data_IF_896422733730
#
_entry.id   IF_896422733730
#
_cell.length_a   1.000
_cell.length_b   1.000
_cell.length_c   1.000
_cell.angle_alpha   90.00
_cell.angle_beta   90.00
_cell.angle_gamma   90.00
#
_symmetry.space_group_name_H-M   'P 1'
#
loop_
_entity.id
_entity.type
_entity.pdbx_description
1 polymer ?
#
# COMPACT_ATOMS: atom_id res chain seq x y z
N UNK A 1 -6.81 -2.37 -4.58
CA UNK A 1 -8.02 -1.97 -4.10
C UNK A 1 -8.10 -0.83 -3.11
N UNK A 2 -7.56 -2.08 -1.95
CA UNK A 2 -7.48 -1.20 -0.44
C UNK A 2 -6.23 -0.09 -0.52
N UNK A 3 -4.76 -0.59 -1.30
CA UNK A 3 -3.75 0.32 -1.58
C UNK A 3 -4.39 2.09 -1.95
N UNK A 4 -5.14 1.74 -3.10
CA UNK A 4 -5.34 3.05 -3.80
C UNK A 4 -6.43 3.97 -2.92
N UNK A 5 -7.46 3.06 -2.16
CA UNK A 5 -7.85 4.19 -1.36
C UNK A 5 -7.45 4.48 -0.17
N UNK A 6 -6.81 3.73 0.34
CA UNK A 6 -5.89 4.26 1.29
C UNK A 6 -4.69 5.53 0.78
N UNK A 7 -3.95 5.34 0.02
CA UNK A 7 -3.24 6.60 -1.14
C UNK A 7 -4.23 7.90 -1.41
N UNK A 8 -5.29 7.42 -1.43
CA UNK A 8 -5.72 8.88 -2.12
C UNK A 8 -6.39 9.42 -0.81
N UNK A 9 -6.97 8.59 0.80
CA UNK A 9 -7.19 9.12 1.94
C UNK A 9 -6.27 9.97 2.59
N UNK A 10 -4.78 9.48 2.69
CA UNK A 10 -3.55 10.01 2.92
C UNK A 10 -3.81 11.08 2.21
N UNK A 11 -3.70 11.68 0.98
CA UNK A 11 -3.78 12.74 0.13
C UNK A 11 -4.23 13.55 0.81
N UNK A 12 -6.01 13.41 1.24
CA UNK A 12 -7.19 14.17 1.48
C UNK A 12 -6.87 14.24 2.46
N UNK A 13 -6.03 13.96 3.42
CA UNK A 13 -5.57 14.10 4.94
C UNK A 13 -4.52 15.31 4.87
N UNK A 14 -4.42 16.08 3.38
CA UNK A 14 -3.59 17.48 3.42
C UNK A 14 -4.76 18.35 3.44
N UNK A 15 -5.77 18.44 3.05
CA UNK A 15 -7.13 19.63 3.28
C UNK A 15 -8.14 18.90 4.73
N UNK A 16 -7.12 18.60 5.56
CA UNK A 16 -7.99 18.45 6.85
C UNK A 16 -7.88 19.60 7.56
N UNK A 17 -8.15 20.21 7.60
CA UNK A 17 -8.12 21.65 8.30
C UNK A 17 -9.75 21.96 9.91
N UNK A 18 -10.02 20.43 9.53
CA UNK A 18 -11.05 20.78 10.98
C UNK A 18 -10.94 19.30 11.54
N UNK A 19 -10.93 19.51 12.78
CA UNK A 19 -11.26 18.21 13.52
C UNK A 19 -12.37 17.47 13.32
N UNK A 20 -13.13 17.79 12.96
CA UNK A 20 -14.30 16.88 12.21
C UNK A 20 -13.64 16.22 11.01
N UNK A 21 -13.24 16.91 10.00
CA UNK A 21 -12.56 16.65 8.58
C UNK A 21 -11.72 15.42 9.21
N UNK A 22 -10.44 15.61 10.04
CA UNK A 22 -9.73 15.12 10.45
C UNK A 22 -10.07 13.91 11.09
N UNK A 23 -11.41 13.66 11.78
CA UNK A 23 -11.09 12.31 11.95
C UNK A 23 -12.46 11.24 11.50
N UNK A 24 -13.24 12.27 10.56
CA UNK A 24 -14.02 11.32 9.32
C UNK A 24 -12.78 10.92 8.49
N UNK A 25 -11.48 11.63 7.83
CA UNK A 25 -10.71 10.59 7.17
C UNK A 25 -9.73 9.74 8.26
N UNK A 26 -9.33 10.27 8.92
CA UNK A 26 -8.68 9.16 9.81
C UNK A 26 -9.47 7.98 10.04
N UNK A 27 -10.40 8.04 10.38
CA UNK A 27 -11.46 6.46 10.81
C UNK A 27 -11.65 5.70 9.21
N UNK A 28 -11.70 6.79 7.90
CA UNK A 28 -12.25 6.13 6.85
C UNK A 28 -10.75 5.74 6.02
N UNK A 29 -9.80 6.33 6.30
CA UNK A 29 -7.96 5.75 5.97
C UNK A 29 -7.78 4.25 7.19
N UNK A 30 -8.31 3.90 8.04
CA UNK A 30 -8.39 2.71 9.29
C UNK A 30 -8.74 1.63 8.30
N UNK A 31 -10.13 1.81 7.84
CA UNK A 31 -11.28 1.22 7.23
C UNK A 31 -10.46 0.38 6.04
N UNK A 32 -9.88 1.85 5.42
CA UNK A 32 -9.47 1.18 4.03
C UNK A 32 -8.06 0.33 4.26
N UNK A 33 -7.09 0.37 5.50
CA UNK A 33 -6.28 -0.30 5.59
C UNK A 33 -6.64 -1.85 6.57
N UNK A 34 -7.61 -1.99 7.10
CA UNK A 34 -8.38 -2.99 7.60
C UNK A 34 -7.92 -4.33 6.68
N UNK A 35 -8.33 -4.25 5.23
CA UNK A 35 -8.19 -5.48 4.77
C UNK A 35 -7.06 -5.87 4.25
N UNK A 36 -5.43 -4.98 4.13
CA UNK A 36 -4.76 -5.37 3.37
C UNK A 36 -4.27 -6.44 4.24
N UNK A 37 -4.04 -6.77 5.07
CA UNK A 37 -3.13 -7.87 6.21
C UNK A 37 -3.90 -8.99 5.46
N UNK A 38 -5.37 -9.19 6.25
CA UNK A 38 -6.15 -10.29 5.70
C UNK A 38 -6.08 -11.18 4.05
N UNK A 39 -6.11 -9.79 3.09
CA UNK A 39 -5.77 -9.69 1.72
C UNK A 39 -4.61 -10.96 1.54
N UNK A 40 -3.21 -9.87 2.05
CA UNK A 40 -2.13 -10.47 1.83
C UNK A 40 -2.17 -11.97 2.37
N UNK A 41 -2.16 -12.60 3.57
CA UNK A 41 -2.61 -13.91 4.08
C UNK A 41 -3.13 -14.72 2.68
N UNK A 42 -4.65 -14.52 2.60
CA UNK A 42 -5.49 -15.46 1.38
C UNK A 42 -4.31 -14.83 0.04
N UNK A 43 -3.66 -14.22 -0.46
CA UNK A 43 -3.12 -13.72 -1.44
C UNK A 43 -1.96 -14.86 -1.42
N UNK A 44 -0.91 -14.95 -0.28
CA UNK A 44 0.27 -15.99 -0.07
C UNK A 44 -0.22 -17.51 0.13
N UNK A 45 -1.82 -17.59 0.52
CA UNK A 45 -2.43 -19.34 0.60
C UNK A 45 -2.42 -19.59 -0.56
N UNK A 46 -2.64 -18.38 -1.38
CA UNK A 46 -3.36 -19.32 -3.08
C UNK A 46 -2.24 -19.30 -4.02
N UNK A 47 -0.60 -18.61 -3.97
CA UNK A 47 0.44 -18.82 -4.46
C UNK A 47 1.28 -19.68 -4.03
N UNK A 48 1.20 -19.70 -2.91
CA UNK A 48 2.28 -20.59 -2.10
C UNK A 48 2.05 -21.93 -1.31
N UNK A 49 2.85 -23.18 -1.51
CA UNK A 49 2.41 -24.15 -0.65
C UNK A 49 2.61 -24.10 1.06
N UNK A 50 1.99 -25.02 1.71
CA UNK A 50 2.37 -24.59 3.28
C UNK A 50 3.78 -24.36 3.77
N UNK A 51 4.62 -25.30 3.47
CA UNK A 51 6.05 -24.85 3.84
C UNK A 51 6.55 -23.76 3.33
N UNK A 52 6.57 -22.72 2.48
CA UNK A 52 6.90 -21.55 2.30
C UNK A 52 6.55 -20.36 2.48
N UNK A 53 4.78 -20.38 3.21
CA UNK A 53 4.14 -19.60 3.54
C UNK A 53 4.55 -18.51 4.61
N UNK A 54 5.36 -19.22 5.62
CA UNK A 54 5.77 -18.70 6.80
C UNK A 54 7.01 -17.77 6.10
N UNK A 55 7.76 -18.08 5.42
CA UNK A 55 9.07 -17.31 4.88
C UNK A 55 8.61 -16.44 3.84
N UNK A 56 7.83 -16.79 3.03
CA UNK A 56 7.18 -14.99 2.32
C UNK A 56 6.35 -14.20 3.09
N UNK A 57 5.60 -15.06 3.80
CA UNK A 57 4.95 -13.79 4.92
C UNK A 57 6.47 -13.08 5.81
N UNK A 58 6.71 -13.44 6.32
CA UNK A 58 8.49 -13.43 6.70
C UNK A 58 8.70 -12.03 6.49
N UNK A 59 9.01 -12.47 4.69
CA UNK A 59 9.53 -11.12 3.86
C UNK A 59 8.39 -9.82 3.86
N UNK A 60 7.37 -10.39 3.83
CA UNK A 60 6.46 -9.48 4.12
C UNK A 60 6.27 -8.01 4.48
N UNK A 61 6.41 -9.36 6.01
CA UNK A 61 6.80 -8.30 7.74
C UNK A 61 7.59 -6.94 6.99
N UNK A 62 9.66 -7.70 6.65
CA UNK A 62 10.02 -7.06 6.07
C UNK A 62 9.61 -5.33 5.45
N UNK A 63 8.45 -5.35 5.22
CA UNK A 63 8.17 -4.53 4.21
C UNK A 63 7.61 -3.03 5.71
N UNK A 64 7.23 -3.51 6.72
CA UNK A 64 7.10 -2.58 7.56
C UNK A 64 8.58 -1.42 8.08
N UNK A 65 9.66 -2.74 8.26
CA UNK A 65 11.27 -1.82 9.23
C UNK A 65 11.54 -1.18 7.34
N UNK A 66 11.36 -1.31 6.24
CA UNK A 66 12.02 -0.96 5.42
C UNK A 66 11.15 0.58 5.23
N UNK A 67 9.75 0.37 5.51
CA UNK A 67 9.11 1.26 4.66
C UNK A 67 9.50 2.40 5.70
N UNK A 68 9.88 2.61 7.28
CA UNK A 68 10.09 2.99 8.12
C UNK A 68 11.55 3.71 8.02
N UNK A 69 12.48 2.38 7.53
CA UNK A 69 13.86 3.10 6.96
C UNK A 69 13.93 4.21 6.36
N UNK A 70 13.14 3.84 5.27
CA UNK A 70 13.11 5.17 3.60
C UNK A 70 12.13 5.77 3.73
N UNK A 71 10.89 5.85 4.44
CA UNK A 71 9.60 6.50 4.62
C UNK A 71 9.94 7.67 5.74
N UNK A 72 10.74 7.73 6.48
CA UNK A 72 11.14 8.69 7.91
C UNK A 72 11.97 9.94 7.08
N UNK A 73 13.70 9.36 6.54
CA UNK A 73 14.25 10.66 5.61
C UNK A 73 13.44 11.12 4.59
N UNK A 74 12.23 10.50 4.13
CA UNK A 74 12.11 11.04 3.09
C UNK A 74 10.42 12.13 3.44
N UNK A 75 9.89 11.92 4.53
CA UNK A 75 8.91 12.65 5.01
C UNK A 75 9.36 14.02 5.78
N UNK A 76 10.73 13.10 6.28
CA UNK A 76 11.98 14.61 6.72
C UNK A 76 12.25 15.66 5.96
N UNK A 77 12.67 15.58 4.60
CA UNK A 77 12.60 16.53 3.58
C UNK A 77 11.68 16.58 3.48
N UNK A 78 10.11 16.39 3.25
CA UNK A 78 8.89 16.68 2.87
C UNK A 78 8.95 18.05 3.50
N UNK A 79 8.75 17.56 4.77
CA UNK A 79 8.59 18.77 5.89
C UNK A 79 9.45 19.84 5.66
N UNK A 80 10.25 20.21 5.21
CA UNK A 80 11.15 21.15 5.50
C UNK A 80 10.92 21.94 4.04
N UNK A 81 9.55 21.48 3.34
CA UNK A 81 8.80 22.41 2.04
C UNK A 81 7.70 23.53 2.73
N UNK A 82 8.28 23.73 3.84
CA UNK A 82 7.14 24.71 4.70
C UNK A 82 7.79 26.10 4.06
N UNK A 83 6.13 26.61 4.10
CA UNK A 83 6.08 27.92 2.72
C UNK A 83 6.24 27.92 1.51
N UNK A 84 6.84 26.55 0.72
CA UNK A 84 6.67 25.94 -0.56
C UNK A 84 4.95 26.42 -1.15
N UNK A 85 4.64 27.20 -2.05
CA UNK A 85 3.28 27.29 -2.45
C UNK A 85 2.39 28.02 -1.32
N UNK A 86 2.95 28.37 -0.10
CA UNK A 86 2.09 29.02 0.67
C UNK A 86 1.19 27.75 2.07
N UNK A 87 2.11 26.22 1.46
CA UNK A 87 1.34 25.70 2.24
C UNK A 87 2.23 24.68 3.44
N UNK A 88 2.22 24.20 4.70
CA UNK A 88 3.03 23.93 6.01
C UNK A 88 3.89 22.81 5.36
N UNK A 89 4.90 22.29 5.16
CA UNK A 89 5.57 21.08 4.84
C UNK A 89 4.61 19.88 4.99
N UNK A 90 4.03 19.52 6.41
CA UNK A 90 3.18 18.64 6.12
C UNK A 90 2.20 18.09 4.99
N UNK A 91 1.66 19.30 4.44
CA UNK A 91 0.89 19.26 3.24
C UNK A 91 1.31 18.55 2.38
N UNK A 92 2.87 19.22 1.67
CA UNK A 92 3.28 18.51 0.99
C UNK A 92 3.53 17.20 1.48
N UNK A 93 4.09 16.56 1.89
CA UNK A 93 4.16 15.03 2.65
C UNK A 93 3.10 14.33 2.20
N UNK A 94 1.68 14.69 2.94
CA UNK A 94 0.41 13.69 2.83
C UNK A 94 -0.23 13.49 1.04
N UNK A 95 0.37 14.58 0.51
CA UNK A 95 0.28 14.79 -0.92
C UNK A 95 0.96 13.60 -1.36
N UNK A 96 2.35 14.24 -1.51
CA UNK A 96 3.41 13.12 -2.51
C UNK A 96 3.50 11.84 -2.14
N UNK A 97 3.77 11.52 -0.70
CA UNK A 97 3.71 10.40 -0.35
C UNK A 97 1.77 9.41 -0.47
N UNK A 98 0.91 10.23 -0.73
CA UNK A 98 -0.15 9.32 -0.81
C UNK A 98 -0.62 9.24 -2.31
N UNK A 99 -0.09 10.32 -2.80
CA UNK A 99 -0.33 10.18 -4.50
C UNK A 99 1.12 8.45 -4.72
N UNK A 100 1.98 8.69 -4.09
CA UNK A 100 2.99 7.84 -4.66
C UNK A 100 2.34 6.47 -4.70
N UNK A 101 1.63 6.35 -2.71
CA UNK A 101 0.43 4.90 -2.69
C UNK A 101 -0.54 4.95 -3.81
N UNK A 102 -1.46 6.29 -4.44
CA UNK A 102 -2.28 5.80 -5.17
C UNK A 102 -1.34 5.37 -6.68
N UNK A 103 -0.13 5.47 -7.18
CA UNK A 103 0.63 4.85 -7.86
C UNK A 103 0.89 3.33 -8.15
N UNK A 104 1.32 3.36 -6.73
CA UNK A 104 1.64 2.32 -6.56
C UNK A 104 0.26 1.06 -6.20
N UNK A 105 -0.70 1.47 -6.36
CA UNK A 105 -2.41 1.09 -6.20
C UNK A 105 -2.58 0.39 -7.65
N UNK A 106 -2.26 1.78 -8.07
CA UNK A 106 -2.67 1.56 -9.81
C UNK A 106 -1.70 0.88 -10.21
N UNK A 107 -0.87 0.77 -10.64
CA UNK A 107 0.28 -0.12 -11.00
C UNK A 107 0.43 -1.78 -10.44
N UNK A 108 -0.19 -1.82 -9.21
CA UNK A 108 -0.26 -3.33 -8.77
C UNK A 108 -1.65 -3.76 -9.10
N UNK A 109 -2.88 -2.97 -9.19
CA UNK A 109 -3.91 -3.23 -9.95
C UNK A 109 -4.32 -3.50 -11.13
N UNK A 110 -2.95 -3.39 -12.45
CA UNK A 110 -2.84 -3.92 -13.70
C UNK A 110 -1.70 -4.85 -13.81
N UNK A 111 -0.91 -5.22 -12.69
CA UNK A 111 0.36 -5.67 -13.11
C UNK A 111 0.34 -6.89 -11.92
N UNK A 112 -0.17 -6.99 -11.09
CA UNK A 112 -0.49 -8.46 -10.65
C UNK A 112 -2.01 -9.05 -10.48
N UNK A 113 -1.17 -10.13 -10.67
CA UNK A 113 -2.67 -11.14 -11.39
C UNK A 113 -3.28 -11.82 -9.98
N UNK A 114 -4.58 -12.10 -9.71
CA UNK A 114 -4.95 -12.44 -8.29
C UNK A 114 -4.74 -13.81 -8.12
N UNK A 115 -4.67 -14.91 -9.03
CA UNK A 115 -4.47 -16.22 -9.05
C UNK A 115 -3.97 -16.82 -9.79
N UNK A 116 -2.90 -18.06 -9.85
CA UNK A 116 -1.81 -18.50 -10.24
C UNK A 116 -2.55 -19.38 -11.94
N UNK A 117 -3.96 -19.28 -11.67
CA UNK A 117 -4.82 -20.00 -13.03
C UNK A 117 -4.74 -18.56 -14.04
N UNK A 118 -4.73 -17.17 -13.76
CA UNK A 118 -4.91 -15.70 -14.51
C UNK A 118 -3.33 -15.67 -14.75
N UNK A 119 -2.61 -15.96 -13.90
CA UNK A 119 -1.55 -15.66 -14.34
C UNK A 119 -0.91 -15.24 -15.52
N UNK A 120 -0.64 -14.43 -16.13
CA UNK A 120 -0.34 -13.77 -17.33
C UNK A 120 1.40 -14.48 -17.64
N UNK A 121 1.88 -14.05 -16.68
CA UNK A 121 3.90 -14.94 -16.71
C UNK A 121 3.82 -15.96 -16.35
N UNK A 122 2.80 -17.21 -16.52
CA UNK A 122 3.03 -18.73 -16.60
C UNK A 122 2.92 -19.25 -17.59
N UNK A 123 3.50 -20.49 -17.90
CA UNK A 123 2.88 -21.37 -18.73
C UNK A 123 1.48 -22.01 -18.40
N UNK A 124 1.22 -22.80 -19.36
CA UNK A 124 0.02 -23.87 -18.61
C UNK A 124 0.84 -25.25 -18.66
N UNK A 125 1.82 -25.49 -18.72
CA UNK A 125 2.28 -26.35 -17.47
C UNK A 125 2.59 -25.90 -16.05
N UNK A 126 3.29 -24.88 -15.99
CA UNK A 126 3.75 -24.56 -14.26
C UNK A 126 2.01 -24.12 -14.02
N UNK A 127 1.26 -23.75 -14.63
CA UNK A 127 -0.16 -23.56 -13.93
C UNK A 127 -1.04 -25.11 -13.10
N UNK A 128 -0.74 -25.70 -14.23
CA UNK A 128 -0.73 -27.05 -13.64
C UNK A 128 -0.21 -27.88 -12.85
N UNK A 129 1.12 -27.21 -12.36
CA UNK A 129 1.76 -27.39 -11.44
C UNK A 129 1.41 -26.96 -9.94
N UNK A 130 0.84 -25.76 -10.36
CA UNK A 130 0.65 -25.25 -8.90
C UNK A 130 -0.99 -25.48 -8.21
N UNK A 131 -1.14 -25.69 -9.26
CA UNK A 131 -3.00 -26.00 -9.05
C UNK A 131 -3.05 -27.97 -8.31
N UNK A 132 -2.05 -28.70 -8.62
CA UNK A 132 -1.83 -30.10 -8.16
C UNK A 132 -1.08 -29.65 -7.07
#
# INVERSE_FOLDING_TARGET
MTTLLWGFLSAAMAWADTEAKFLIVRTLLGAAEAGFFPGMIYLTSQWFPQRNRASIMGLFYMGAPLALTLGSPLSGALLEMHGFMGHPGWFWMFVIEGLLAVGAGVFTFFWLDDTPEQARFLSKQEKTLLIN
#
